data_IF_567596125604
#
_entry.id   IF_567596125604
#
_cell.length_a   1.000
_cell.length_b   1.000
_cell.length_c   1.000
_cell.angle_alpha   90.00
_cell.angle_beta   90.00
_cell.angle_gamma   90.00
#
_symmetry.space_group_name_H-M   'P 1'
#
loop_
_entity.id
_entity.type
_entity.pdbx_description
1 polymer ?
#
# COMPACT_ATOMS: atom_id res chain seq x y z
N UNK A 1 13.40 1.49 17.25
CA UNK A 1 13.31 0.19 16.53
C UNK A 1 11.85 0.78 15.62
N UNK A 2 11.97 -0.22 14.64
CA UNK A 2 10.58 0.60 13.59
C UNK A 2 9.98 -0.18 13.37
N UNK A 3 8.76 0.60 13.78
CA UNK A 3 7.59 -0.42 14.07
C UNK A 3 6.68 -0.53 12.09
N UNK A 4 7.61 -1.29 11.88
CA UNK A 4 7.19 -2.15 10.32
C UNK A 4 5.94 -3.30 10.77
N UNK A 5 4.96 -2.85 10.07
CA UNK A 5 3.94 -3.45 9.88
C UNK A 5 3.07 -4.11 8.59
N UNK A 6 2.82 -5.44 8.29
CA UNK A 6 2.13 -6.03 7.06
C UNK A 6 0.59 -5.07 7.00
N UNK A 7 0.81 -4.57 5.73
CA UNK A 7 -0.57 -3.64 5.46
C UNK A 7 -0.83 -3.91 4.38
N UNK A 8 -2.62 -4.44 3.81
CA UNK A 8 -2.66 -4.98 2.84
C UNK A 8 -3.41 -3.42 2.18
N UNK A 9 -2.55 -3.51 0.66
CA UNK A 9 -3.13 -2.36 -0.20
C UNK A 9 -4.61 -2.52 -0.39
N UNK A 10 -5.14 -1.67 -0.02
CA UNK A 10 -6.97 -1.59 -0.82
C UNK A 10 -7.41 -1.03 -1.78
N UNK A 11 -6.38 0.19 -2.26
CA UNK A 11 -6.50 1.25 -3.57
C UNK A 11 -5.27 1.95 -3.88
N UNK A 12 -5.13 2.08 -5.11
CA UNK A 12 -4.10 3.06 -5.75
C UNK A 12 -5.08 4.26 -6.23
N UNK A 13 -4.41 5.61 -6.13
CA UNK A 13 -4.83 6.67 -6.97
C UNK A 13 -3.95 7.24 -7.30
N UNK A 14 -3.88 7.06 -8.87
CA UNK A 14 -3.01 7.73 -9.90
C UNK A 14 -3.28 8.82 -10.08
N UNK A 15 -4.03 9.38 -10.00
CA UNK A 15 -4.20 10.68 -10.30
C UNK A 15 -3.35 11.97 -9.08
N UNK A 16 -3.83 10.96 -7.91
CA UNK A 16 -2.94 11.94 -7.05
C UNK A 16 -1.86 11.26 -6.21
N UNK A 17 -1.46 10.23 -7.17
CA UNK A 17 -0.18 9.30 -6.81
C UNK A 17 -0.27 9.27 -4.73
N UNK A 18 -1.41 8.47 -4.66
CA UNK A 18 -1.46 7.67 -3.41
C UNK A 18 -2.14 6.61 -3.49
N UNK A 19 -1.49 5.69 -2.44
CA UNK A 19 -1.70 4.52 -1.59
C UNK A 19 -2.56 4.14 -0.86
N UNK A 20 -3.96 3.55 -0.05
CA UNK A 20 -4.46 3.07 0.39
C UNK A 20 -4.16 2.14 1.03
N UNK A 21 -3.67 2.13 2.30
CA UNK A 21 -3.17 0.92 3.14
C UNK A 21 -4.29 0.47 3.85
N UNK A 22 -4.34 -0.42 4.14
CA UNK A 22 -5.52 -1.14 5.26
C UNK A 22 -4.99 -2.38 6.46
N UNK A 23 -4.84 -2.32 7.40
CA UNK A 23 -4.32 -3.10 8.55
C UNK A 23 -5.85 -3.72 9.16
N UNK A 24 -6.39 -4.71 9.30
CA UNK A 24 -7.47 -5.60 9.28
C UNK A 24 -7.91 -5.72 10.89
N UNK A 25 -6.75 -6.09 11.25
CA UNK A 25 -6.70 -6.29 12.53
C UNK A 25 -7.10 -5.33 13.79
N UNK A 26 -7.11 -3.70 13.25
CA UNK A 26 -7.09 -2.34 13.96
C UNK A 26 -7.95 -1.52 13.16
N UNK A 27 -8.96 -2.46 11.91
CA UNK A 27 -9.53 -1.21 11.51
C UNK A 27 -8.69 -0.44 11.25
N UNK A 28 -7.34 -0.04 10.84
CA UNK A 28 -6.46 1.04 10.62
C UNK A 28 -6.61 1.12 9.28
N UNK A 29 -6.57 2.55 8.43
CA UNK A 29 -6.04 3.01 6.81
C UNK A 29 -5.38 4.03 7.09
N UNK A 30 -4.55 3.88 6.31
CA UNK A 30 -3.46 4.87 6.13
C UNK A 30 -3.39 5.39 4.43
N UNK A 31 -3.09 6.58 4.49
CA UNK A 31 -2.78 6.90 2.41
C UNK A 31 -1.08 7.48 2.93
N UNK A 32 -0.64 6.85 1.98
CA UNK A 32 0.80 7.01 1.29
C UNK A 32 0.88 7.56 -0.23
N UNK A 33 1.42 8.81 0.21
CA UNK A 33 2.07 9.80 -0.91
C UNK A 33 3.27 9.01 -1.34
N UNK A 34 3.42 8.63 -2.84
CA UNK A 34 4.53 8.38 -3.47
C UNK A 34 4.64 8.93 -4.73
N UNK A 35 5.89 8.55 -5.07
CA UNK A 35 6.12 9.42 -6.41
C UNK A 35 5.35 8.60 -7.64
N UNK A 36 5.15 9.30 -9.04
CA UNK A 36 4.82 8.43 -10.11
C UNK A 36 4.88 7.50 -10.55
N UNK A 37 5.93 6.87 -10.18
CA UNK A 37 6.87 5.98 -11.27
C UNK A 37 6.62 4.92 -9.54
N UNK A 38 6.43 4.74 -8.65
CA UNK A 38 6.54 4.12 -7.28
C UNK A 38 4.76 3.83 -7.98
N UNK A 39 3.71 4.93 -7.80
CA UNK A 39 2.02 4.47 -8.35
C UNK A 39 2.12 3.37 -8.96
N UNK A 40 2.63 3.94 -10.26
CA UNK A 40 2.66 3.03 -11.55
C UNK A 40 2.78 1.32 -11.11
N UNK A 41 4.20 1.18 -10.26
CA UNK A 41 4.50 -0.47 -9.43
C UNK A 41 3.45 -1.02 -9.01
N UNK A 42 2.61 -0.14 -8.10
CA UNK A 42 1.95 -0.68 -6.96
C UNK A 42 0.47 -0.70 -7.76
N UNK A 43 0.55 -0.06 -8.81
CA UNK A 43 -1.04 -0.71 -9.71
C UNK A 43 -0.70 -1.59 -10.60
N UNK A 44 0.90 -1.72 -10.90
CA UNK A 44 0.67 -3.13 -11.34
C UNK A 44 0.49 -4.42 -10.51
N UNK A 45 1.45 -4.29 -9.55
CA UNK A 45 1.07 -5.74 -8.48
C UNK A 45 -0.10 -5.73 -8.03
N UNK A 46 -1.36 -4.22 -8.12
CA UNK A 46 -2.66 -4.54 -7.60
C UNK A 46 -3.01 -5.37 -8.86
N UNK A 47 -3.22 -5.10 -10.09
CA UNK A 47 -3.89 -5.67 -10.99
C UNK A 47 -3.21 -7.08 -11.01
N UNK A 48 -2.17 -7.59 -11.21
CA UNK A 48 -1.46 -9.17 -11.32
C UNK A 48 -1.90 -9.74 -9.58
N UNK A 49 -2.38 -9.44 -8.58
CA UNK A 49 -2.97 -9.82 -7.57
C UNK A 49 -4.11 -10.48 -7.77
N UNK A 50 -4.86 -9.24 -8.62
CA UNK A 50 -6.58 -9.49 -8.98
C UNK A 50 -6.96 -10.43 -9.56
N UNK A 51 -5.51 -10.60 -10.87
CA UNK A 51 -5.98 -11.73 -11.62
C UNK A 51 -5.09 -13.24 -11.61
N UNK A 52 -5.25 -12.84 -10.29
CA UNK A 52 -4.68 -14.33 -9.15
C UNK A 52 -5.54 -14.72 -8.40
N UNK A 53 -6.70 -13.60 -8.22
CA UNK A 53 -6.94 -14.08 -7.05
C UNK A 53 -6.62 -13.95 -5.49
N UNK A 54 -5.87 -12.83 -5.60
CA UNK A 54 -4.92 -12.14 -4.63
C UNK A 54 -4.86 -10.94 -3.88
N UNK A 55 -4.58 -11.24 -2.79
CA UNK A 55 -4.52 -9.74 -2.18
C UNK A 55 -3.38 -9.14 -2.08
N UNK A 56 -2.55 -7.95 -2.45
CA UNK A 56 -1.07 -8.10 -2.22
C UNK A 56 -1.13 -7.16 -0.61
N UNK A 57 -0.02 -7.57 -0.05
CA UNK A 57 0.15 -6.33 1.43
C UNK A 57 1.85 -6.33 1.07
N UNK A 58 2.22 -4.87 2.39
CA UNK A 58 3.29 -4.47 2.07
C UNK A 58 4.10 -3.87 3.21
N UNK A 59 5.01 -4.21 3.43
CA UNK A 59 5.39 -3.53 4.69
C UNK A 59 5.66 -2.04 5.01
N UNK A 60 4.69 -1.49 5.74
CA UNK A 60 4.55 -0.29 5.81
C UNK A 60 5.46 0.30 7.54
N UNK A 61 6.44 0.81 7.60
CA UNK A 61 6.49 1.89 8.44
C UNK A 61 6.21 3.16 9.43
N UNK A 62 5.10 2.77 10.30
CA UNK A 62 4.47 3.85 10.96
C UNK A 62 5.06 5.28 11.47
N UNK A 63 6.21 4.79 11.85
CA UNK A 63 7.21 5.86 12.28
C UNK A 63 7.14 7.12 11.21
N UNK A 64 7.86 6.25 10.12
CA UNK A 64 8.51 7.47 9.06
C UNK A 64 7.27 7.67 7.56
N UNK A 65 6.69 6.79 8.25
CA UNK A 65 5.04 6.60 6.93
C UNK A 65 5.19 6.48 5.12
N UNK A 66 6.55 5.65 5.35
CA UNK A 66 6.85 5.06 3.95
C UNK A 66 6.44 3.33 3.71
N UNK A 67 6.45 3.16 2.71
CA UNK A 67 6.79 1.82 2.14
C UNK A 67 7.58 1.07 1.98
N UNK A 68 7.72 0.03 2.98
CA UNK A 68 9.50 -0.56 2.82
C UNK A 68 9.93 -1.83 1.75
#
# INVERSE_FOLDING_TARGET
MYQKSLYMINHVDQVKNEIHLKKYLFNKQVIVNVSKEEVAVYVQSLNEAVEHGSVPFVEYDEERGVIC
#
